data_IF_705835376377
#
_entry.id   IF_705835376377
#
_cell.length_a   1.000
_cell.length_b   1.000
_cell.length_c   1.000
_cell.angle_alpha   90.00
_cell.angle_beta   90.00
_cell.angle_gamma   90.00
#
_symmetry.space_group_name_H-M   'P 1'
#
loop_
_entity.id
_entity.type
_entity.pdbx_description
1 polymer ?
#
# COMPACT_ATOMS: atom_id res chain seq x y z
N UNK A 1 -4.55 5.50 -33.75
CA UNK A 1 -4.16 4.70 -32.53
C UNK A 1 -3.45 5.87 -32.18
N UNK A 2 -3.84 6.40 -30.81
CA UNK A 2 -3.26 7.42 -29.84
C UNK A 2 -2.00 6.52 -29.44
N UNK A 3 -0.97 6.37 -29.37
CA UNK A 3 0.13 6.51 -28.53
C UNK A 3 -0.17 6.85 -27.35
N UNK A 4 -0.34 5.86 -26.68
CA UNK A 4 -0.65 6.57 -25.05
C UNK A 4 0.86 6.17 -24.08
N UNK A 5 1.65 7.55 -24.08
CA UNK A 5 2.66 8.10 -23.83
C UNK A 5 2.45 7.44 -22.06
N UNK A 6 3.08 6.03 -22.35
CA UNK A 6 3.28 5.61 -20.76
C UNK A 6 3.93 6.59 -19.76
N UNK A 7 3.18 6.90 -19.12
CA UNK A 7 3.15 7.93 -17.73
C UNK A 7 4.43 7.16 -16.78
N UNK A 8 5.83 7.28 -16.95
CA UNK A 8 6.53 6.59 -16.29
C UNK A 8 5.87 6.49 -14.91
N UNK A 9 6.47 5.73 -14.26
CA UNK A 9 5.65 5.81 -12.66
C UNK A 9 7.05 6.45 -12.03
N UNK A 10 6.07 7.51 -10.61
CA UNK A 10 6.56 8.61 -10.17
C UNK A 10 7.57 7.62 -8.72
N UNK A 11 8.66 7.68 -8.81
CA UNK A 11 9.86 7.49 -7.99
C UNK A 11 9.24 8.44 -6.33
N UNK A 12 10.00 7.70 -5.54
CA UNK A 12 9.55 8.45 -4.02
C UNK A 12 10.63 9.95 -4.40
N UNK A 13 11.97 9.67 -4.74
CA UNK A 13 12.63 10.88 -5.28
C UNK A 13 11.53 11.98 -6.24
N UNK A 14 11.00 12.02 -7.06
CA UNK A 14 10.06 12.73 -7.99
C UNK A 14 8.88 13.26 -7.01
N UNK A 15 8.48 12.40 -6.11
CA UNK A 15 7.48 12.90 -5.02
C UNK A 15 8.11 13.52 -4.33
N UNK A 16 8.97 13.43 -3.54
CA UNK A 16 9.52 14.25 -2.48
C UNK A 16 10.15 15.43 -3.34
N UNK A 17 10.80 15.97 -4.25
CA UNK A 17 11.04 16.82 -5.19
C UNK A 17 9.86 17.76 -5.11
N UNK A 18 8.66 17.20 -5.61
CA UNK A 18 7.46 17.79 -5.92
C UNK A 18 7.00 18.52 -4.49
N UNK A 19 6.90 17.58 -3.35
CA UNK A 19 6.61 18.60 -2.09
C UNK A 19 6.96 19.24 -1.75
N UNK A 20 8.86 19.54 -2.04
CA UNK A 20 9.92 20.22 -1.54
C UNK A 20 9.37 21.66 -2.51
N UNK A 21 9.10 21.52 -3.44
CA UNK A 21 8.68 22.60 -4.49
C UNK A 21 7.68 23.48 -3.59
N UNK A 22 6.87 22.30 -3.23
CA UNK A 22 5.16 23.16 -2.55
C UNK A 22 5.72 23.96 -1.45
N UNK A 23 4.99 24.80 -1.15
CA UNK A 23 4.72 25.48 0.49
C UNK A 23 3.92 24.29 1.29
N UNK A 24 4.93 23.93 2.59
CA UNK A 24 4.60 23.13 2.92
C UNK A 24 4.83 23.02 4.73
N UNK A 25 4.47 22.16 5.54
CA UNK A 25 4.73 22.04 6.94
C UNK A 25 5.42 21.05 7.17
N UNK A 26 6.12 19.92 6.51
CA UNK A 26 6.86 19.24 6.97
C UNK A 26 7.96 19.52 7.14
N UNK A 27 8.69 18.65 8.28
CA UNK A 27 10.35 19.12 8.36
C UNK A 27 10.93 17.82 7.98
N UNK A 28 12.30 18.35 8.01
CA UNK A 28 13.43 17.46 7.04
C UNK A 28 13.19 15.59 7.82
N UNK A 29 13.09 15.65 8.47
CA UNK A 29 12.32 14.32 9.24
C UNK A 29 11.66 14.08 8.79
N UNK A 30 10.27 14.88 8.88
CA UNK A 30 8.93 14.12 8.21
C UNK A 30 9.08 13.16 6.64
N UNK A 31 9.74 14.59 6.13
CA UNK A 31 10.05 14.52 4.77
C UNK A 31 10.36 12.77 4.46
N UNK A 32 11.78 12.69 5.30
CA UNK A 32 11.93 11.16 4.91
C UNK A 32 10.97 10.38 5.79
N UNK A 33 10.53 10.13 6.59
CA UNK A 33 9.24 9.31 6.95
C UNK A 33 8.09 9.27 5.70
N UNK A 34 7.99 10.04 4.95
CA UNK A 34 6.73 10.08 3.82
C UNK A 34 7.57 9.44 2.63
N UNK A 35 8.95 9.59 2.58
CA UNK A 35 9.72 8.53 1.32
C UNK A 35 10.04 7.50 1.84
N UNK A 36 10.28 6.98 3.28
CA UNK A 36 9.94 5.56 3.15
C UNK A 36 8.76 5.25 3.44
N UNK A 37 7.61 5.69 3.23
CA UNK A 37 6.44 5.25 3.43
C UNK A 37 5.85 5.05 1.46
N UNK A 38 6.48 5.99 0.70
CA UNK A 38 6.50 5.41 -0.53
C UNK A 38 7.43 4.32 -1.13
N UNK A 39 8.06 4.49 -1.08
CA UNK A 39 9.19 3.01 -1.20
C UNK A 39 8.24 1.30 -0.77
N UNK A 40 7.08 1.88 0.09
CA UNK A 40 6.68 0.16 0.44
C UNK A 40 5.42 0.28 -0.36
N UNK A 41 4.87 1.58 -1.53
CA UNK A 41 4.31 1.19 -2.32
C UNK A 41 4.62 0.50 -3.51
N UNK A 42 3.61 -0.16 -4.10
CA UNK A 42 3.97 -0.78 -5.20
C UNK A 42 3.92 0.75 -6.36
N UNK A 43 4.61 0.51 -7.43
CA UNK A 43 4.66 1.76 -8.33
C UNK A 43 3.42 2.23 -8.90
N UNK A 44 2.56 1.32 -9.13
CA UNK A 44 0.83 1.84 -9.57
C UNK A 44 0.16 2.38 -8.43
N UNK A 45 0.13 2.06 -7.11
CA UNK A 45 -0.64 2.57 -6.38
C UNK A 45 -0.03 3.63 -5.60
N UNK A 46 1.47 3.73 -5.81
CA UNK A 46 2.39 5.19 -5.51
C UNK A 46 1.97 6.15 -6.72
N UNK A 47 1.67 6.15 -7.75
CA UNK A 47 0.98 7.02 -9.02
C UNK A 47 -0.16 7.39 -8.30
N UNK A 48 -1.20 6.41 -8.13
CA UNK A 48 -2.86 6.80 -7.36
C UNK A 48 -2.92 7.60 -6.23
N UNK A 49 -1.82 6.79 -5.44
CA UNK A 49 -1.18 8.11 -4.51
C UNK A 49 -0.98 9.64 -4.61
N UNK A 50 -0.32 9.75 -5.66
CA UNK A 50 0.42 11.06 -6.03
C UNK A 50 -0.78 11.81 -6.57
N UNK A 51 -1.54 11.12 -7.47
CA UNK A 51 -2.41 12.08 -8.42
C UNK A 51 -4.30 11.95 -6.91
N UNK A 52 -4.25 11.08 -6.25
CA UNK A 52 -5.22 11.48 -5.26
C UNK A 52 -4.72 12.68 -4.24
N UNK A 53 -3.65 12.85 -3.74
CA UNK A 53 -3.07 14.07 -2.71
C UNK A 53 -2.95 15.65 -3.83
N UNK A 54 -2.21 15.24 -5.31
CA UNK A 54 -2.22 16.24 -5.71
C UNK A 54 -3.82 16.81 -6.37
N UNK A 55 -4.74 16.14 -6.56
CA UNK A 55 -6.10 16.28 -7.14
C UNK A 55 -7.38 16.82 -5.99
N UNK A 56 -6.63 16.34 -4.82
CA UNK A 56 -7.28 17.34 -3.58
C UNK A 56 -8.17 18.18 -3.61
N UNK A 57 -9.46 18.22 -3.16
CA UNK A 57 -10.31 19.32 -3.20
C UNK A 57 -10.04 20.22 -2.58
N UNK A 58 -9.19 19.85 -0.95
CA UNK A 58 -8.57 20.77 -0.19
C UNK A 58 -7.18 21.84 -0.53
N UNK A 59 -7.06 20.67 -1.77
CA UNK A 59 -5.56 21.70 -2.27
C UNK A 59 -4.63 21.28 -1.33
N UNK A 60 -4.39 20.79 -0.35
CA UNK A 60 -3.35 21.57 0.88
C UNK A 60 -1.72 21.15 0.53
N UNK A 61 -1.52 20.26 -0.70
CA UNK A 61 -0.60 20.28 -1.64
C UNK A 61 0.04 21.25 -1.92
N UNK A 62 -1.06 22.21 -2.13
CA UNK A 62 -0.41 23.54 -2.98
C UNK A 62 -0.89 24.59 -1.75
N UNK A 63 -1.53 24.84 -1.09
CA UNK A 63 -2.21 25.55 -0.24
C UNK A 63 -0.94 25.81 1.02
N UNK A 64 0.37 25.10 1.21
CA UNK A 64 0.59 25.39 2.13
C UNK A 64 0.95 24.29 3.43
N UNK A 65 -0.27 23.85 3.53
CA UNK A 65 -0.55 23.09 4.79
C UNK A 65 -0.65 21.61 4.56
N UNK A 66 0.20 20.68 4.37
CA UNK A 66 0.56 19.68 4.07
C UNK A 66 1.07 19.14 5.40
N UNK A 67 0.15 18.74 6.34
CA UNK A 67 1.00 17.95 7.27
C UNK A 67 1.33 16.17 7.52
N UNK A 68 2.33 15.73 8.03
CA UNK A 68 2.23 14.17 8.35
C UNK A 68 1.21 13.17 8.46
N UNK A 69 0.54 14.00 9.27
CA UNK A 69 -1.33 13.70 9.98
C UNK A 69 -2.06 13.13 8.61
N UNK A 70 -1.96 14.51 7.92
CA UNK A 70 -2.89 14.40 6.54
C UNK A 70 -2.50 13.07 5.50
N UNK A 71 -0.98 13.07 5.37
CA UNK A 71 -0.21 12.35 4.15
C UNK A 71 -0.70 10.93 4.75
N UNK A 72 -0.38 10.34 6.30
CA UNK A 72 -0.93 9.45 6.69
C UNK A 72 -1.87 8.94 6.73
N UNK A 73 -3.06 9.52 6.35
CA UNK A 73 -4.20 9.33 6.06
C UNK A 73 -4.66 8.59 4.94
N UNK A 74 -3.64 9.28 3.65
CA UNK A 74 -3.94 9.14 2.54
C UNK A 74 -2.99 7.86 2.67
N UNK A 75 -1.79 7.54 2.65
CA UNK A 75 -0.93 6.11 2.94
C UNK A 75 -2.19 5.33 3.44
N UNK A 76 -2.98 4.79 4.24
CA UNK A 76 -3.50 3.92 5.45
C UNK A 76 -4.24 3.59 3.97
N UNK A 77 -5.26 4.27 3.25
CA UNK A 77 -6.30 4.08 2.28
C UNK A 77 -5.42 3.09 1.35
N UNK A 78 -4.64 4.08 0.55
CA UNK A 78 -3.57 2.92 -0.65
C UNK A 78 -2.76 1.94 -0.18
N UNK A 79 -2.34 1.81 1.27
CA UNK A 79 -1.66 0.47 1.37
C UNK A 79 -2.79 -0.83 1.73
N UNK A 80 -4.10 -0.39 2.26
CA UNK A 80 -4.86 -1.04 2.25
C UNK A 80 -5.10 -1.83 0.89
N UNK A 81 -5.53 -0.62 0.18
CA UNK A 81 -5.33 -1.34 -1.29
C UNK A 81 -4.84 -2.33 -1.39
N UNK A 82 -3.18 -2.01 -1.43
CA UNK A 82 -2.26 -2.88 -1.84
C UNK A 82 -2.22 -4.36 -1.35
N UNK A 83 -2.74 -4.12 0.40
CA UNK A 83 -2.86 -5.34 0.71
C UNK A 83 -3.63 -6.28 0.27
N UNK A 84 -4.67 -5.95 0.32
CA UNK A 84 -6.08 -5.89 -0.77
C UNK A 84 -5.56 -6.84 -2.12
N UNK A 85 -5.01 -6.26 -2.99
CA UNK A 85 -4.40 -6.50 -4.04
C UNK A 85 -3.92 -7.91 -3.66
N UNK A 86 -2.35 -8.15 -3.06
CA UNK A 86 -1.72 -8.70 -2.66
C UNK A 86 -2.65 -10.57 -2.34
N UNK A 87 -3.20 -10.20 -1.35
CA UNK A 87 -4.29 -11.17 -0.98
C UNK A 87 -5.12 -11.85 -2.06
N UNK A 88 -5.33 -10.94 -3.29
CA UNK A 88 -6.29 -11.54 -4.34
C UNK A 88 -5.07 -12.54 -5.54
N UNK A 89 -4.13 -11.58 -5.46
CA UNK A 89 -3.04 -12.17 -5.97
C UNK A 89 -2.56 -13.56 -6.11
N UNK A 90 -2.56 -13.83 -4.15
CA UNK A 90 -2.06 -14.65 -3.91
C UNK A 90 -3.39 -16.07 -3.82
N UNK A 91 -4.67 -15.59 -3.47
CA UNK A 91 -5.58 -16.65 -3.97
C UNK A 91 -5.93 -17.17 -5.30
N UNK A 92 -5.73 -16.49 -6.34
CA UNK A 92 -5.25 -16.62 -7.69
C UNK A 92 -4.54 -17.46 -8.10
N UNK A 93 -3.54 -17.23 -7.50
CA UNK A 93 -2.02 -18.05 -7.13
C UNK A 93 -2.42 -19.63 -6.48
N UNK A 94 -2.98 -19.65 -5.75
CA UNK A 94 -3.63 -20.53 -5.07
C UNK A 94 -4.52 -21.13 -5.64
N UNK A 95 -6.03 -20.83 -6.67
CA UNK A 95 -6.69 -21.67 -7.44
C UNK A 95 -5.87 -21.85 -8.68
N UNK A 96 -4.60 -21.55 -9.07
CA UNK A 96 -4.00 -21.82 -10.38
C UNK A 96 -3.39 -23.17 -9.52
N UNK A 97 -2.66 -23.54 -8.43
CA UNK A 97 -2.22 -24.39 -7.99
C UNK A 97 -0.82 -23.67 -7.86
N UNK A 98 -0.09 -22.47 -7.94
CA UNK A 98 1.14 -22.47 -8.00
C UNK A 98 1.59 -21.98 -6.69
N UNK A 99 3.30 -21.43 -6.76
CA UNK A 99 3.51 -21.31 -5.16
C UNK A 99 3.26 -19.96 -4.29
N UNK A 100 2.86 -20.49 -2.99
CA UNK A 100 2.64 -19.01 -2.77
C UNK A 100 2.99 -18.43 -2.05
N UNK A 101 3.58 -17.02 -1.66
CA UNK A 101 4.29 -16.08 -1.02
C UNK A 101 4.34 -15.86 0.44
N UNK A 102 2.88 -15.63 0.60
CA UNK A 102 2.26 -15.28 1.71
C UNK A 102 1.45 -16.49 2.29
N UNK A 103 0.70 -17.12 1.91
CA UNK A 103 0.07 -18.33 2.14
C UNK A 103 0.10 -19.74 2.34
N UNK A 104 -0.01 -20.58 3.41
CA UNK A 104 0.75 -22.01 3.74
C UNK A 104 -0.24 -22.77 3.13
N UNK A 105 -0.14 -23.92 1.98
CA UNK A 105 -0.90 -24.52 1.50
C UNK A 105 -1.18 -26.08 2.01
N UNK A 106 -0.83 -26.17 3.58
CA UNK A 106 -0.83 -27.46 4.18
C UNK A 106 -1.49 -26.75 5.07
N UNK A 107 -1.88 -25.91 5.75
CA UNK A 107 -3.19 -24.72 6.35
C UNK A 107 -3.97 -24.62 5.48
N UNK A 108 -3.94 -24.38 4.40
CA UNK A 108 -5.49 -24.21 3.72
C UNK A 108 -5.92 -25.71 3.60
N UNK A 109 -5.40 -27.16 3.07
CA UNK A 109 -5.63 -27.83 3.21
C UNK A 109 -6.56 -28.37 4.98
N UNK A 110 -5.62 -28.28 6.09
CA UNK A 110 -6.37 -28.38 6.73
C UNK A 110 -7.74 -27.64 6.99
N UNK A 111 -7.99 -26.17 6.81
CA UNK A 111 -8.85 -25.69 6.60
C UNK A 111 -9.80 -26.34 5.71
N UNK A 112 -10.01 -26.80 4.91
CA UNK A 112 -10.58 -27.60 3.74
C UNK A 112 -11.47 -29.02 4.41
N UNK A 113 -10.59 -29.36 5.53
CA UNK A 113 -11.48 -30.18 6.10
C UNK A 113 -12.10 -30.24 7.15
N UNK A 114 -12.36 -28.83 7.04
CA UNK A 114 -13.45 -27.93 8.51
C UNK A 114 -15.18 -27.95 7.98
N UNK A 115 -15.90 -28.53 8.98
CA UNK A 115 -16.93 -27.99 8.86
C UNK A 115 -17.43 -26.48 7.69
N UNK A 116 -18.35 -26.15 7.14
CA UNK A 116 -18.86 -24.76 6.35
C UNK A 116 -17.59 -24.08 6.04
N UNK A 117 -16.75 -24.65 5.36
CA UNK A 117 -15.44 -24.08 4.95
C UNK A 117 -16.06 -23.57 3.30
N UNK A 118 -15.82 -22.22 3.24
CA UNK A 118 -16.08 -21.34 2.34
C UNK A 118 -14.54 -21.10 1.78
N UNK A 119 -14.05 -21.78 0.54
CA UNK A 119 -13.03 -21.29 -0.30
C UNK A 119 -12.78 -19.91 -0.60
N UNK A 120 -13.36 -18.89 -0.99
CA UNK A 120 -13.19 -17.84 -0.97
C UNK A 120 -12.86 -17.35 0.28
N UNK A 121 -13.73 -17.11 1.21
CA UNK A 121 -13.66 -16.78 2.27
C UNK A 121 -12.58 -17.11 3.54
N UNK A 122 -12.66 -18.38 3.04
CA UNK A 122 -11.67 -18.61 4.39
C UNK A 122 -9.66 -19.02 4.27
N UNK A 123 -9.69 -19.21 2.41
CA UNK A 123 -8.61 -19.53 2.42
C UNK A 123 -8.31 -17.76 1.83
N UNK A 124 -8.63 -16.53 1.54
CA UNK A 124 -8.30 -15.61 1.45
C UNK A 124 -8.33 -14.62 3.10
N UNK A 125 -8.77 -15.03 3.90
CA UNK A 125 -8.96 -14.62 5.81
C UNK A 125 -7.42 -15.47 6.03
N UNK A 126 -7.09 -17.01 5.70
CA UNK A 126 -5.82 -17.19 5.81
C UNK A 126 -4.56 -16.42 5.28
N UNK A 127 -4.71 -16.32 3.91
CA UNK A 127 -4.18 -15.65 3.25
C UNK A 127 -3.69 -14.31 4.10
N UNK A 128 -4.48 -13.41 4.20
CA UNK A 128 -4.49 -11.61 4.79
C UNK A 128 -4.04 -12.04 6.24
N UNK A 129 -4.00 -12.87 6.95
CA UNK A 129 -3.56 -12.96 8.37
C UNK A 129 -1.89 -13.27 8.42
N UNK A 130 -1.75 -14.10 7.12
CA UNK A 130 -0.12 -14.11 6.85
C UNK A 130 0.91 -12.61 6.11
N UNK A 131 -0.26 -12.71 5.12
CA UNK A 131 0.43 -10.99 4.61
C UNK A 131 0.56 -9.51 5.77
N UNK A 132 -0.56 -10.14 6.60
CA UNK A 132 -0.31 -9.01 7.46
C UNK A 132 1.01 -9.25 9.01
N UNK A 133 0.92 -10.64 9.26
CA UNK A 133 2.30 -11.09 10.00
C UNK A 133 3.02 -10.85 8.88
N UNK A 134 3.62 -10.86 7.94
CA UNK A 134 5.14 -10.43 7.10
C UNK A 134 4.89 -8.88 7.07
N UNK A 135 3.84 -8.05 7.02
CA UNK A 135 3.92 -6.66 6.35
C UNK A 135 3.71 -5.99 8.17
N UNK A 136 3.39 -6.38 8.95
CA UNK A 136 3.20 -5.77 10.12
C UNK A 136 4.68 -5.77 10.85
N UNK A 137 4.98 -7.15 10.78
CA UNK A 137 6.75 -7.03 11.48
C UNK A 137 8.07 -6.63 10.67
N UNK A 138 7.33 -5.74 8.99
CA UNK A 138 7.46 -4.48 8.55
C UNK A 138 6.93 -3.34 8.75
N UNK A 139 5.80 -3.22 9.30
CA UNK A 139 5.43 -1.95 9.64
C UNK A 139 5.66 -1.50 11.49
N UNK A 140 6.43 -2.82 11.97
CA UNK A 140 6.43 -2.63 13.58
C UNK A 140 7.41 -1.35 13.86
N UNK A 141 8.15 -0.93 12.47
CA UNK A 141 9.02 0.80 12.41
C UNK A 141 8.14 1.26 11.91
N UNK A 142 6.94 1.99 11.72
CA UNK A 142 5.85 2.85 11.40
C UNK A 142 4.53 3.05 12.31
N UNK A 143 4.89 2.38 13.59
CA UNK A 143 3.96 2.81 14.75
C UNK A 143 4.91 4.28 15.26
N UNK A 144 5.58 4.50 14.97
CA UNK A 144 6.21 6.04 15.29
C UNK A 144 5.70 7.61 14.01
N UNK A 145 4.53 7.24 13.70
CA UNK A 145 3.21 8.01 13.03
C UNK A 145 2.88 8.82 14.09
N UNK A 146 2.69 8.57 15.29
CA UNK A 146 1.55 8.99 16.13
C UNK A 146 3.06 9.02 17.79
N UNK A 147 4.17 9.24 17.10
CA UNK A 147 4.59 9.30 18.54
C UNK A 147 5.64 10.72 18.53
#
# INVERSE_FOLDING_TARGET
>A
MTKECATLPITPQDFIADLLIQKNTLTPRMLQKVREMLERLEPMLRNDFYDALMSDPLNKMRNGTITLAYFCGYFDIFYKKQLSHIIEQEYIAYKQNKPLRYGNKKTIMWLKSQPCFDESLDVKSHIREQVYKKAYALLGAINECGG
#
